data_IF_146753030871
#
_entry.id   IF_146753030871
#
_cell.length_a   1.000
_cell.length_b   1.000
_cell.length_c   1.000
_cell.angle_alpha   90.00
_cell.angle_beta   90.00
_cell.angle_gamma   90.00
#
_symmetry.space_group_name_H-M   'P 1'
#
loop_
_entity.id
_entity.type
_entity.pdbx_description
1 polymer ?
#
# COMPACT_ATOMS: atom_id res chain seq x y z
N UNK A 1 52.58 11.19 20.04
CA UNK A 1 51.75 12.12 20.30
C UNK A 1 51.08 12.31 19.28
N UNK A 2 49.84 12.71 19.38
CA UNK A 2 48.48 13.16 18.86
C UNK A 2 48.70 14.56 18.24
N UNK A 3 49.17 14.87 17.13
CA UNK A 3 49.26 16.93 16.91
C UNK A 3 47.79 17.13 16.73
N UNK A 4 47.71 18.57 17.24
CA UNK A 4 46.12 18.83 17.19
C UNK A 4 46.41 19.56 15.90
N UNK A 5 45.19 19.51 15.03
CA UNK A 5 44.86 19.68 13.56
C UNK A 5 44.41 20.86 14.38
N UNK A 6 45.26 22.04 13.64
CA UNK A 6 44.31 23.38 13.68
C UNK A 6 43.45 23.48 12.95
N UNK A 7 42.40 24.64 13.25
CA UNK A 7 41.32 24.78 12.51
C UNK A 7 41.44 25.67 10.55
N UNK A 8 43.04 26.30 10.91
CA UNK A 8 43.81 27.23 9.49
C UNK A 8 44.19 25.77 8.87
N UNK A 9 44.53 24.63 9.38
CA UNK A 9 45.45 23.20 8.48
C UNK A 9 44.66 22.68 7.50
N UNK A 10 43.16 22.54 8.57
CA UNK A 10 42.36 21.88 8.28
C UNK A 10 41.19 22.63 6.93
N UNK A 11 41.42 24.14 7.22
CA UNK A 11 40.68 24.74 6.08
C UNK A 11 42.26 25.74 4.34
N UNK A 12 43.15 25.02 5.06
CA UNK A 12 44.32 25.42 3.81
C UNK A 12 43.59 23.99 2.70
N UNK A 13 43.55 22.67 3.09
CA UNK A 13 43.25 21.29 2.69
C UNK A 13 42.24 21.03 2.43
N UNK A 14 40.57 21.61 2.79
CA UNK A 14 39.77 21.48 2.60
C UNK A 14 38.38 22.73 2.52
N UNK A 15 37.56 22.55 1.99
CA UNK A 15 36.63 23.30 1.92
C UNK A 15 35.66 23.29 3.36
N UNK A 16 35.97 23.96 4.63
CA UNK A 16 35.36 23.95 5.70
C UNK A 16 33.89 25.15 5.71
N UNK A 17 32.76 24.14 5.66
CA UNK A 17 31.45 24.98 5.75
C UNK A 17 31.43 25.18 6.94
N UNK A 18 31.82 26.46 7.74
CA UNK A 18 31.07 27.31 8.82
C UNK A 18 30.06 27.34 9.64
N UNK A 19 29.12 27.16 8.57
CA UNK A 19 27.76 26.44 8.60
C UNK A 19 27.36 24.96 8.50
N UNK A 20 26.92 24.35 9.51
CA UNK A 20 25.98 22.83 8.93
C UNK A 20 25.17 23.38 7.96
N UNK A 21 24.76 22.87 6.90
CA UNK A 21 24.03 23.22 5.93
C UNK A 21 22.64 22.89 6.51
N UNK A 22 22.11 22.54 7.10
CA UNK A 22 20.60 22.32 7.72
C UNK A 22 20.69 21.76 6.69
N UNK A 23 20.34 20.29 6.18
CA UNK A 23 19.76 19.42 4.92
C UNK A 23 17.84 19.70 5.35
N UNK A 24 17.80 20.00 4.17
CA UNK A 24 16.30 20.49 4.48
C UNK A 24 15.92 19.28 4.67
N UNK A 25 14.28 19.22 5.58
CA UNK A 25 14.22 17.77 6.48
C UNK A 25 13.68 16.73 4.85
N UNK A 26 14.35 15.31 5.14
CA UNK A 26 13.84 14.49 3.69
C UNK A 26 12.24 14.45 4.00
N UNK A 27 12.07 14.95 2.96
CA UNK A 27 10.65 14.45 2.48
C UNK A 27 10.22 13.03 2.26
N UNK A 28 10.19 12.40 3.21
CA UNK A 28 9.79 10.78 3.04
C UNK A 28 8.48 10.21 2.27
N UNK A 29 8.61 10.25 1.03
CA UNK A 29 7.31 10.05 0.56
C UNK A 29 6.81 8.76 0.95
N UNK A 30 5.29 8.90 1.59
CA UNK A 30 4.10 8.14 2.30
C UNK A 30 3.61 7.44 1.31
N UNK A 31 3.26 8.18 0.16
CA UNK A 31 2.14 7.64 -0.82
C UNK A 31 2.74 6.40 -1.31
N UNK A 32 1.86 5.59 -1.24
CA UNK A 32 1.84 4.20 -2.43
C UNK A 32 1.83 4.40 -3.86
N UNK A 33 1.63 5.71 -4.19
CA UNK A 33 1.92 5.70 -5.93
C UNK A 33 1.07 5.12 -6.27
N UNK A 34 -0.06 4.38 -6.16
CA UNK A 34 -1.56 3.54 -6.54
C UNK A 34 -2.40 4.84 -6.68
N UNK A 35 -3.36 4.51 -7.89
CA UNK A 35 -4.69 4.87 -7.70
C UNK A 35 -5.42 4.63 -6.49
N UNK A 36 -6.35 5.39 -5.81
CA UNK A 36 -7.10 5.25 -4.81
C UNK A 36 -8.46 4.05 -4.99
N UNK A 37 -8.77 4.54 -6.65
CA UNK A 37 -9.37 3.25 -7.50
C UNK A 37 -9.15 1.57 -7.40
N UNK A 38 -7.71 1.45 -7.56
CA UNK A 38 -7.18 0.07 -7.19
C UNK A 38 -7.36 -0.60 -5.84
N UNK A 39 -6.96 0.66 -5.26
CA UNK A 39 -7.26 0.30 -3.58
C UNK A 39 -8.64 -0.05 -3.49
N UNK A 40 -9.69 0.37 -3.61
CA UNK A 40 -11.22 0.51 -3.27
C UNK A 40 -11.53 -1.36 -4.06
N UNK A 41 -11.26 -1.31 -5.40
CA UNK A 41 -11.07 -1.95 -5.71
C UNK A 41 -10.92 -3.50 -5.33
N UNK A 42 -9.64 -3.27 -4.69
CA UNK A 42 -9.25 -4.76 -3.78
C UNK A 42 -10.31 -4.79 -2.49
N UNK A 43 -10.50 -4.05 -1.89
CA UNK A 43 -10.96 -4.25 -0.55
C UNK A 43 -12.63 -4.79 -1.22
N UNK A 44 -13.11 -4.13 -2.23
CA UNK A 44 -14.73 -4.67 -2.74
C UNK A 44 -14.28 -5.94 -3.04
N UNK A 45 -13.77 -6.32 -3.84
CA UNK A 45 -13.46 -7.78 -4.41
C UNK A 45 -12.85 -8.57 -2.85
N UNK A 46 -12.44 -8.30 -1.59
CA UNK A 46 -12.61 -9.50 -0.56
C UNK A 46 -13.68 -8.95 0.43
N UNK A 47 -14.33 -8.32 0.08
CA UNK A 47 -15.34 -8.10 0.90
C UNK A 47 -16.88 -8.41 0.07
N UNK A 48 -16.68 -8.54 -1.14
CA UNK A 48 -17.97 -9.30 -2.59
C UNK A 48 -16.87 -10.79 -1.73
N UNK A 49 -15.92 -11.53 -2.09
CA UNK A 49 -16.01 -12.94 -1.35
C UNK A 49 -16.30 -13.17 -0.32
N UNK A 50 -16.48 -11.97 0.88
CA UNK A 50 -17.54 -12.43 2.05
C UNK A 50 -18.88 -12.41 2.17
N UNK A 51 -19.15 -11.59 1.27
CA UNK A 51 -20.72 -11.23 0.71
C UNK A 51 -21.30 -12.36 0.12
N UNK A 52 -20.39 -13.00 -1.16
CA UNK A 52 -21.00 -14.31 -1.46
C UNK A 52 -20.91 -15.40 -0.66
N UNK A 53 -19.71 -15.78 0.29
CA UNK A 53 -19.94 -16.87 1.12
C UNK A 53 -20.98 -16.93 1.89
N UNK A 54 -21.21 -15.48 2.60
CA UNK A 54 -22.27 -15.31 3.51
C UNK A 54 -23.87 -15.87 3.18
N UNK A 55 -24.00 -15.15 1.87
CA UNK A 55 -25.54 -15.74 1.14
C UNK A 55 -24.98 -17.22 0.79
N UNK A 56 -24.11 -18.26 0.26
CA UNK A 56 -24.40 -19.46 -0.52
C UNK A 56 -24.15 -20.23 0.95
N UNK A 57 -23.57 -19.77 2.03
CA UNK A 57 -23.39 -20.64 3.65
C UNK A 57 -23.47 -19.96 4.52
N UNK A 58 -25.07 -19.04 4.58
CA UNK A 58 -25.18 -18.73 5.69
C UNK A 58 -25.41 -18.88 6.64
N UNK A 59 -25.08 -19.29 7.99
CA UNK A 59 -25.61 -20.17 9.04
C UNK A 59 -25.13 -19.56 10.03
N UNK A 60 -26.05 -19.30 11.37
CA UNK A 60 -26.02 -18.38 12.39
C UNK A 60 -24.70 -18.50 12.92
N UNK A 61 -24.29 -19.70 12.87
CA UNK A 61 -22.88 -20.71 13.80
C UNK A 61 -21.38 -19.44 13.30
N UNK A 62 -21.98 -19.07 11.95
CA UNK A 62 -20.58 -18.61 11.30
C UNK A 62 -20.05 -17.23 11.31
N UNK A 63 -21.89 -16.42 11.73
CA UNK A 63 -21.73 -15.11 11.76
C UNK A 63 -20.68 -14.63 12.43
N UNK A 64 -20.03 -15.16 14.15
CA UNK A 64 -18.64 -14.44 14.79
C UNK A 64 -17.48 -14.96 13.73
N UNK A 65 -17.25 -15.88 13.28
CA UNK A 65 -16.03 -15.45 12.70
C UNK A 65 -16.15 -15.10 11.16
N UNK A 66 -17.23 -15.11 10.25
CA UNK A 66 -17.52 -14.00 9.53
C UNK A 66 -17.55 -12.62 9.80
N UNK A 67 -17.95 -12.18 11.18
CA UNK A 67 -17.33 -10.85 11.20
C UNK A 67 -15.86 -10.56 12.08
N UNK A 68 -15.17 -11.93 12.77
CA UNK A 68 -13.75 -11.39 13.08
C UNK A 68 -13.78 -11.12 11.31
N UNK A 69 -13.71 -11.93 10.37
CA UNK A 69 -12.92 -11.73 8.81
C UNK A 69 -13.27 -10.25 8.15
N UNK A 70 -14.77 -10.19 8.61
CA UNK A 70 -14.48 -8.78 7.81
C UNK A 70 -14.10 -7.49 8.57
N UNK A 71 -13.82 -7.60 9.91
CA UNK A 71 -13.11 -6.58 11.00
C UNK A 71 -11.37 -6.59 10.51
N UNK A 72 -10.89 -7.85 10.40
CA UNK A 72 -9.61 -7.53 10.01
C UNK A 72 -9.05 -7.44 8.57
N UNK A 73 -10.68 -7.12 7.93
CA UNK A 73 -10.12 -7.06 6.21
C UNK A 73 -10.18 -5.72 6.57
N UNK A 74 -11.10 -4.98 7.08
CA UNK A 74 -11.34 -3.63 7.40
C UNK A 74 -10.15 -2.66 8.24
N UNK A 75 -9.85 -3.46 8.79
CA UNK A 75 -8.37 -3.06 9.93
C UNK A 75 -7.36 -2.86 8.89
N UNK A 76 -6.82 -4.41 7.75
CA UNK A 76 -5.42 -4.46 7.20
C UNK A 76 -5.72 -3.25 6.34
N UNK A 77 -6.97 -3.02 5.74
CA UNK A 77 -6.56 -1.66 5.06
C UNK A 77 -6.48 -0.14 5.27
N UNK A 78 -7.55 -0.10 6.35
CA UNK A 78 -8.18 1.02 7.14
C UNK A 78 -7.12 1.58 7.77
N UNK A 79 -6.27 0.52 8.35
CA UNK A 79 -5.00 1.09 9.83
C UNK A 79 -4.01 2.06 9.06
N UNK A 80 -3.55 1.31 7.87
CA UNK A 80 -2.79 1.90 6.88
C UNK A 80 -3.20 3.66 6.34
N UNK A 81 -4.13 3.26 5.65
CA UNK A 81 -5.16 4.70 5.45
C UNK A 81 -5.19 5.20 6.78
N UNK A 82 -5.20 5.05 7.69
CA UNK A 82 -5.30 6.47 8.67
C UNK A 82 -4.28 6.76 8.90
N UNK A 83 -3.20 5.86 8.60
CA UNK A 83 -1.47 6.31 8.89
C UNK A 83 -1.46 7.38 8.20
N UNK A 84 -1.45 6.97 6.64
CA UNK A 84 -1.09 7.90 5.40
C UNK A 84 -1.90 9.18 6.07
N UNK A 85 -2.93 9.28 6.70
CA UNK A 85 -3.66 10.87 6.37
C UNK A 85 -2.68 11.68 7.92
N UNK A 86 -2.42 10.46 8.89
CA UNK A 86 -2.22 11.11 10.19
C UNK A 86 -0.32 11.66 10.15
N UNK A 87 -0.01 11.63 9.10
CA UNK A 87 1.57 11.78 8.82
C UNK A 87 1.68 13.35 8.49
N UNK A 88 2.26 14.64 8.92
CA UNK A 88 2.16 16.03 8.43
C UNK A 88 3.27 16.00 7.36
N UNK A 89 3.02 16.32 6.21
CA UNK A 89 4.28 16.50 4.89
C UNK A 89 4.49 15.57 3.88
N UNK A 90 3.53 14.65 3.67
CA UNK A 90 3.57 14.01 2.60
C UNK A 90 2.36 14.74 1.38
N UNK A 91 3.24 16.01 0.92
CA UNK A 91 2.30 16.90 0.01
C UNK A 91 2.44 15.91 -1.59
N UNK A 92 2.65 15.23 -1.66
CA UNK A 92 2.45 14.32 -3.09
C UNK A 92 1.01 13.83 -2.81
N UNK A 93 -0.27 13.95 -3.65
CA UNK A 93 -1.40 13.93 -3.91
C UNK A 93 -1.22 12.50 -4.39
N UNK A 94 -1.98 11.11 -4.25
CA UNK A 94 -2.25 9.93 -4.57
C UNK A 94 -2.07 10.01 -6.65
N UNK A 95 -1.04 9.11 -6.97
CA UNK A 95 -0.96 9.48 -8.51
C UNK A 95 -2.71 9.86 -9.18
N UNK A 96 -2.79 10.36 -10.08
CA UNK A 96 -3.93 10.06 -11.06
C UNK A 96 -4.28 8.60 -11.80
N UNK A 97 -4.99 8.44 -12.50
CA UNK A 97 -4.88 7.11 -13.20
C UNK A 97 -3.97 7.57 -14.15
N UNK A 98 -4.39 8.50 -14.82
CA UNK A 98 -3.66 8.92 -16.46
C UNK A 98 -1.99 8.96 -15.75
N UNK A 99 -1.88 9.59 -14.68
CA UNK A 99 -0.17 9.57 -14.10
C UNK A 99 0.18 8.50 -13.81
N UNK A 100 -0.78 7.34 -13.25
CA UNK A 100 -0.30 6.20 -13.00
C UNK A 100 0.10 5.46 -14.66
N UNK A 101 -1.15 5.51 -15.89
CA UNK A 101 -0.52 4.98 -16.86
C UNK A 101 0.67 5.45 -17.35
N UNK A 102 0.93 6.23 -17.33
CA UNK A 102 1.90 6.67 -18.01
C UNK A 102 3.40 6.64 -17.47
N UNK A 103 3.68 6.57 -16.36
CA UNK A 103 4.85 6.52 -15.62
C UNK A 103 4.88 5.37 -14.90
N UNK A 104 3.80 4.58 -14.01
CA UNK A 104 3.77 3.14 -13.70
C UNK A 104 4.21 3.84 -12.12
N UNK A 105 4.43 2.98 -10.96
CA UNK A 105 5.07 3.15 -9.88
C UNK A 105 6.42 2.43 -9.74
N UNK A 106 7.45 3.69 -8.40
CA UNK A 106 8.72 3.33 -8.19
C UNK A 106 8.41 1.88 -7.18
N UNK A 107 9.38 1.36 -7.10
CA UNK A 107 9.46 -0.40 -6.50
C UNK A 107 11.00 0.09 -6.03
N UNK A 108 11.20 -0.77 -4.77
CA UNK A 108 12.63 -0.95 -4.35
C UNK A 108 13.23 -1.17 -5.47
N UNK A 109 12.93 -2.46 -6.79
CA UNK A 109 13.75 -2.62 -7.49
C UNK A 109 13.66 -2.06 -8.92
N UNK A 110 12.89 -1.10 -8.86
CA UNK A 110 12.89 0.04 -10.39
C UNK A 110 11.28 -0.18 -10.32
N UNK A 111 11.23 0.83 -12.39
CA UNK A 111 10.52 1.01 -12.01
C UNK A 111 9.20 -0.08 -12.71
N UNK A 112 7.74 -0.36 -12.40
CA UNK A 112 7.11 -1.26 -12.83
C UNK A 112 5.73 -0.38 -13.31
N UNK A 113 5.95 -1.47 -14.42
CA UNK A 113 4.62 -0.40 -15.26
C UNK A 113 3.34 -0.56 -14.74
N UNK A 114 2.53 0.48 -15.58
CA UNK A 114 0.88 0.44 -14.91
C UNK A 114 -0.02 -0.75 -14.72
N UNK A 115 0.25 -1.50 -15.80
CA UNK A 115 -0.65 -3.27 -16.07
C UNK A 115 0.17 -3.84 -15.10
N UNK A 116 1.57 -4.12 -14.87
CA UNK A 116 2.11 -5.64 -14.30
C UNK A 116 1.73 -5.13 -12.87
N UNK A 117 1.75 -3.32 -12.73
CA UNK A 117 1.38 -3.43 -10.92
C UNK A 117 -0.36 -3.48 -10.86
N UNK A 118 -0.63 -3.23 -11.67
CA UNK A 118 -2.56 -3.51 -11.47
C UNK A 118 -2.88 -5.00 -11.57
N UNK A 119 -2.36 -5.85 -12.50
CA UNK A 119 -1.97 -7.25 -12.52
C UNK A 119 -1.85 -7.47 -10.92
N UNK A 120 -0.37 -7.23 -10.50
CA UNK A 120 -0.40 -7.80 -9.35
C UNK A 120 -0.52 -7.57 -7.97
N UNK A 121 -1.96 -6.39 -8.32
CA UNK A 121 -2.40 -5.85 -6.92
C UNK A 121 -3.71 -6.33 -6.98
N UNK A 122 -4.22 -6.97 -8.37
CA UNK A 122 -5.60 -7.86 -8.60
C UNK A 122 -5.67 -8.86 -8.63
N UNK A 123 -4.34 -9.67 -8.61
CA UNK A 123 -4.66 -11.36 -9.23
C UNK A 123 -5.37 -11.81 -7.79
N UNK A 124 -4.37 -11.95 -6.76
CA UNK A 124 -4.86 -12.61 -5.62
C UNK A 124 -6.79 -12.22 -5.18
N UNK A 125 -6.83 -10.96 -4.72
CA UNK A 125 -8.53 -10.90 -4.66
C UNK A 125 -9.59 -11.08 -5.45
N UNK A 126 -9.34 -11.32 -7.30
CA UNK A 126 -9.31 -11.43 -8.15
C UNK A 126 -10.01 -12.82 -8.37
N UNK A 127 -8.70 -13.69 -7.63
CA UNK A 127 -8.82 -14.86 -8.01
C UNK A 127 -9.93 -15.78 -6.32
N UNK A 128 -9.51 -14.88 -5.36
CA UNK A 128 -10.44 -15.31 -4.28
C UNK A 128 -11.73 -15.18 -4.31
N UNK A 129 -11.98 -14.13 -5.12
CA UNK A 129 -13.72 -13.96 -5.39
C UNK A 129 -14.49 -14.98 -6.52
N UNK A 130 -13.14 -15.03 -7.79
CA UNK A 130 -13.59 -16.19 -8.56
C UNK A 130 -14.33 -17.67 -7.46
N UNK A 131 -13.07 -17.78 -7.13
CA UNK A 131 -13.18 -19.22 -6.26
C UNK A 131 -14.68 -19.04 -5.49
N UNK A 132 -14.28 -17.72 -4.70
CA UNK A 132 -15.91 -17.78 -3.68
C UNK A 132 -17.05 -18.10 -4.51
N UNK A 133 -17.44 -17.93 -5.62
CA UNK A 133 -18.35 -17.43 -6.90
C UNK A 133 -18.72 -19.16 -6.86
N UNK A 134 -17.74 -19.77 -7.47
CA UNK A 134 -17.44 -21.42 -7.71
C UNK A 134 -17.53 -21.64 -6.95
N UNK A 135 -17.22 -22.11 -5.79
CA UNK A 135 -17.75 -22.70 -4.57
C UNK A 135 -19.38 -22.66 -4.38
N UNK A 136 -19.60 -21.36 -4.09
CA UNK A 136 -20.93 -21.51 -3.87
C UNK A 136 -21.86 -22.01 -4.74
N UNK A 137 -21.39 -22.21 -6.05
CA UNK A 137 -22.07 -22.19 -7.38
C UNK A 137 -22.02 -23.51 -7.48
N UNK A 138 -20.93 -24.90 -6.92
CA UNK A 138 -20.71 -25.63 -6.70
C UNK A 138 -21.96 -26.57 -5.94
N UNK A 139 -21.85 -25.56 -5.02
CA UNK A 139 -22.53 -26.08 -3.11
C UNK A 139 -23.95 -25.91 -3.83
N UNK A 140 -24.48 -24.92 -4.57
CA UNK A 140 -26.10 -25.09 -4.99
C UNK A 140 -26.45 -26.19 -5.77
N UNK A 141 -26.08 -26.78 -6.76
CA UNK A 141 -25.62 -27.23 -7.78
C UNK A 141 -25.63 -29.02 -7.31
N UNK A 142 -25.21 -29.05 -5.83
CA UNK A 142 -24.95 -30.26 -5.27
C UNK A 142 -26.23 -30.80 -4.33
N UNK A 143 -26.49 -29.46 -3.91
CA UNK A 143 -27.51 -29.68 -2.63
C UNK A 143 -28.66 -30.14 -3.49
#
# INVERSE_FOLDING_TARGET
MAERVTRQAVAEKAIVHSEAALLPPTVVDRSFELPTALYALSVALFLGFMGVTAIGFGNPELILPMAVIVLSIVAIFGVPAIWVRMAPGSRKASKSWSGFRAEGIATEYGRTNARDATVQVLILPVLIFLWGIATVLIAAIVR
#
